data_IF_091392623845
#
_entry.id   IF_091392623845
#
_cell.length_a   1.000
_cell.length_b   1.000
_cell.length_c   1.000
_cell.angle_alpha   90.00
_cell.angle_beta   90.00
_cell.angle_gamma   90.00
#
_symmetry.space_group_name_H-M   'P 1'
#
loop_
_entity.id
_entity.type
_entity.pdbx_description
1 polymer ?
#
# COMPACT_ATOMS: atom_id res chain seq x y z
N UNK A 1 -13.94 27.17 18.34
CA UNK A 1 -14.03 26.32 16.90
C UNK A 1 -15.08 24.61 17.19
N UNK A 2 -16.01 24.90 16.69
CA UNK A 2 -16.90 23.92 16.71
C UNK A 2 -16.47 22.78 15.60
N UNK A 3 -15.56 23.17 14.58
CA UNK A 3 -15.65 22.46 13.18
C UNK A 3 -14.08 21.88 13.89
N UNK A 4 -13.30 21.65 14.49
CA UNK A 4 -11.85 21.07 14.68
C UNK A 4 -12.21 20.05 13.85
N UNK A 5 -11.90 19.14 12.65
CA UNK A 5 -11.51 18.22 12.53
C UNK A 5 -10.58 16.74 13.44
N UNK A 6 -11.57 16.16 13.69
CA UNK A 6 -10.73 14.62 14.65
C UNK A 6 -9.44 14.40 13.92
N UNK A 7 -8.69 14.10 14.67
CA UNK A 7 -7.58 13.47 14.15
C UNK A 7 -7.60 11.98 14.12
N UNK A 8 -7.27 12.22 12.21
CA UNK A 8 -7.10 10.64 11.82
C UNK A 8 -6.79 9.49 13.01
N UNK A 9 -7.66 8.58 13.02
CA UNK A 9 -7.08 7.10 13.32
C UNK A 9 -5.91 6.11 12.76
N UNK A 10 -5.24 7.28 12.20
CA UNK A 10 -3.98 6.47 11.15
C UNK A 10 -3.01 6.53 12.00
N UNK A 11 -2.56 5.32 11.52
CA UNK A 11 -1.04 5.40 13.12
C UNK A 11 -0.28 3.81 12.72
N UNK A 12 0.98 4.49 12.96
CA UNK A 12 1.71 2.81 12.38
C UNK A 12 2.56 2.85 11.12
N UNK A 13 3.47 2.20 10.82
CA UNK A 13 3.81 1.95 9.43
C UNK A 13 3.25 2.27 8.34
N UNK A 14 2.25 1.68 8.20
CA UNK A 14 1.03 1.50 7.25
C UNK A 14 0.32 3.01 6.56
N UNK A 15 0.22 3.71 8.01
CA UNK A 15 -0.89 4.78 8.55
C UNK A 15 -2.46 4.50 8.18
N UNK A 16 -2.73 3.14 8.99
CA UNK A 16 -3.90 2.61 8.48
C UNK A 16 -4.54 2.63 9.34
N UNK A 17 -6.19 2.92 8.52
CA UNK A 17 -6.89 3.21 9.73
C UNK A 17 -7.62 2.66 10.73
N UNK A 18 -8.31 2.71 12.32
CA UNK A 18 -8.77 1.71 13.10
C UNK A 18 -9.63 0.72 12.22
N UNK A 19 -10.32 1.34 11.57
CA UNK A 19 -11.54 0.43 11.01
C UNK A 19 -11.13 -0.28 10.24
N UNK A 20 -9.90 0.08 9.47
CA UNK A 20 -9.60 -0.41 7.51
C UNK A 20 -8.85 -1.63 8.79
N UNK A 21 -7.85 -1.42 9.56
CA UNK A 21 -7.01 -2.59 10.31
C UNK A 21 -7.76 -3.33 10.98
N UNK A 22 -9.07 -3.41 11.65
CA UNK A 22 -9.58 -4.28 12.33
C UNK A 22 -10.41 -5.15 11.54
N UNK A 23 -11.02 -4.42 10.13
CA UNK A 23 -11.32 -5.68 8.96
C UNK A 23 -10.48 -6.81 8.94
N UNK A 24 -9.34 -5.94 8.59
CA UNK A 24 -7.09 -6.35 7.93
C UNK A 24 -7.40 -7.71 8.79
N UNK A 25 -7.46 -7.73 10.27
CA UNK A 25 -7.85 -8.41 11.22
C UNK A 25 -7.87 -9.71 11.35
N UNK A 26 -9.92 -9.21 11.04
CA UNK A 26 -10.84 -10.47 11.22
C UNK A 26 -10.82 -11.25 9.79
N UNK A 27 -10.80 -10.68 8.88
CA UNK A 27 -10.51 -11.51 6.88
C UNK A 27 -8.79 -12.15 7.27
N UNK A 28 -8.17 -11.75 7.79
CA UNK A 28 -6.68 -12.53 7.98
C UNK A 28 -6.65 -13.61 9.11
N UNK A 29 -7.95 -13.55 10.22
CA UNK A 29 -7.51 -14.11 11.11
C UNK A 29 -6.38 -13.97 12.14
N UNK A 30 -5.45 -12.86 12.32
CA UNK A 30 -4.62 -12.18 12.81
C UNK A 30 -5.01 -11.46 13.74
N UNK A 31 -5.94 -11.63 14.83
CA UNK A 31 -6.18 -10.57 16.14
C UNK A 31 -5.11 -10.48 16.73
N UNK A 32 -3.89 -10.53 16.35
CA UNK A 32 -2.69 -9.74 17.19
C UNK A 32 -1.70 -8.81 16.51
N UNK A 33 -2.15 -8.69 15.42
CA UNK A 33 -1.62 -8.00 14.58
C UNK A 33 -1.43 -6.23 15.04
N UNK A 34 -0.29 -5.34 14.51
CA UNK A 34 -0.35 -4.63 15.57
C UNK A 34 -0.04 -3.82 14.71
N UNK A 35 -0.50 -2.52 14.52
CA UNK A 35 -0.36 -1.32 13.61
C UNK A 35 1.69 -0.88 13.45
N UNK A 36 1.95 -0.69 14.37
CA UNK A 36 3.00 -0.23 14.74
C UNK A 36 4.38 -1.53 14.70
N UNK A 37 3.95 -2.64 13.93
CA UNK A 37 4.99 -3.70 13.78
C UNK A 37 5.35 -3.43 12.63
N UNK A 38 6.29 -3.27 12.06
CA UNK A 38 6.67 -3.58 10.59
C UNK A 38 6.27 -4.86 9.83
N UNK A 39 6.17 -6.01 9.72
CA UNK A 39 5.83 -6.94 9.58
C UNK A 39 4.35 -7.21 9.17
N UNK A 40 3.12 -6.72 10.13
CA UNK A 40 1.96 -7.15 9.83
C UNK A 40 1.70 -5.69 8.99
N UNK A 41 2.69 -4.60 9.17
CA UNK A 41 2.18 -3.62 8.48
C UNK A 41 2.37 -3.93 6.80
N UNK A 42 3.41 -4.46 6.91
CA UNK A 42 3.56 -4.99 5.11
C UNK A 42 2.57 -5.72 4.48
N UNK A 43 2.07 -7.09 5.91
CA UNK A 43 1.00 -7.43 5.57
C UNK A 43 -0.36 -7.34 4.55
N UNK A 44 -0.36 -6.12 5.86
CA UNK A 44 -1.72 -5.19 5.78
C UNK A 44 -1.81 -4.60 4.26
N UNK A 45 -0.41 -4.52 4.10
CA UNK A 45 -0.50 -3.61 2.43
C UNK A 45 -0.76 -4.25 1.47
N UNK A 46 -0.09 -5.69 1.73
CA UNK A 46 -0.35 -7.02 0.63
C UNK A 46 -1.77 -7.14 0.33
N UNK A 47 -3.11 -7.37 1.49
CA UNK A 47 -3.89 -7.80 1.75
C UNK A 47 -4.49 -6.40 1.05
N UNK A 48 -4.39 -5.00 1.65
CA UNK A 48 -5.30 -4.10 1.11
C UNK A 48 -5.12 -3.98 -0.84
N UNK A 49 -3.87 -4.10 -0.82
CA UNK A 49 -3.46 -4.06 -2.47
C UNK A 49 -4.62 -5.32 -3.02
N UNK A 50 -4.50 -6.59 -2.83
CA UNK A 50 -5.24 -7.71 -3.39
C UNK A 50 -6.69 -7.34 -3.18
N UNK A 51 -7.11 -6.70 -2.29
CA UNK A 51 -8.92 -6.33 -1.96
C UNK A 51 -8.69 -5.17 -3.08
N UNK A 52 -8.46 -4.02 -2.81
CA UNK A 52 -8.39 -2.56 -4.06
C UNK A 52 -8.21 -3.40 -5.47
N UNK A 53 -7.77 -4.14 -6.01
CA UNK A 53 -7.73 -5.29 -7.44
C UNK A 53 -8.81 -5.72 -7.06
N UNK A 54 -9.60 -6.04 -6.47
CA UNK A 54 -10.77 -7.00 -6.77
C UNK A 54 -12.19 -6.49 -6.78
N UNK A 55 -11.83 -5.46 -5.60
CA UNK A 55 -12.76 -4.32 -5.32
C UNK A 55 -13.17 -3.02 -6.42
N UNK A 56 -11.80 -2.54 -6.89
CA UNK A 56 -12.03 -1.62 -8.13
C UNK A 56 -11.55 -1.90 -9.50
N UNK A 57 -11.34 -3.32 -9.47
CA UNK A 57 -11.08 -3.84 -10.81
C UNK A 57 -9.48 -2.90 -11.55
N UNK A 58 -8.52 -3.55 -10.60
CA UNK A 58 -7.37 -2.54 -10.60
C UNK A 58 -5.95 -3.60 -10.82
N UNK A 59 -4.70 -3.21 -11.53
CA UNK A 59 -4.00 -4.41 -11.79
C UNK A 59 -3.01 -4.33 -10.47
N UNK A 60 -2.81 -4.89 -9.92
CA UNK A 60 -1.81 -5.02 -8.78
C UNK A 60 -0.53 -4.51 -8.82
N UNK A 61 -0.37 -4.16 -9.96
CA UNK A 61 0.98 -3.99 -10.72
C UNK A 61 0.83 -2.65 -11.12
N UNK A 62 -0.28 -2.05 -10.66
CA UNK A 62 -0.33 -0.48 -11.11
C UNK A 62 -0.02 0.77 -10.24
N UNK A 63 1.06 0.49 -9.97
CA UNK A 63 1.25 1.18 -8.53
C UNK A 63 0.24 2.83 -8.43
N UNK A 64 0.24 3.52 -9.51
CA UNK A 64 0.13 4.72 -9.78
C UNK A 64 -1.82 4.62 -8.95
N UNK A 65 -2.38 3.53 -9.30
CA UNK A 65 -3.62 3.31 -8.97
C UNK A 65 -3.98 2.62 -8.19
N UNK A 66 -2.86 1.86 -7.39
CA UNK A 66 -3.17 1.15 -6.16
C UNK A 66 -2.55 2.44 -5.28
N UNK A 67 -2.04 3.17 -5.55
CA UNK A 67 -1.61 4.33 -4.33
C UNK A 67 -2.97 5.18 -4.18
N UNK A 68 -3.44 5.54 -5.62
CA UNK A 68 -5.14 6.49 -5.25
C UNK A 68 -6.04 5.62 -4.02
N UNK A 69 -5.76 4.26 -4.66
CA UNK A 69 -6.38 3.67 -3.77
C UNK A 69 -6.46 3.61 -2.48
N UNK A 70 -5.30 3.53 -1.86
CA UNK A 70 -4.98 3.27 -0.99
C UNK A 70 -5.05 4.74 0.13
N UNK A 71 -4.77 6.06 -0.52
CA UNK A 71 -5.19 7.22 -0.30
C UNK A 71 -6.09 7.69 0.19
N UNK A 72 -7.23 7.48 -1.20
CA UNK A 72 -8.54 7.60 -1.05
C UNK A 72 -9.69 6.70 -0.23
N UNK A 73 -9.00 5.66 -0.34
CA UNK A 73 -10.20 4.68 0.17
C UNK A 73 -10.90 3.91 -1.10
N UNK A 74 -11.61 2.78 -1.13
CA UNK A 74 -12.21 2.07 -1.88
C UNK A 74 -13.47 3.17 -2.28
N UNK A 75 -14.60 3.81 -1.21
CA UNK A 75 -15.40 4.54 -1.94
C UNK A 75 -15.39 5.97 -2.26
N UNK A 76 -14.09 6.34 -2.15
CA UNK A 76 -13.72 7.71 -2.28
C UNK A 76 -12.97 7.89 -4.62
N UNK A 77 -12.64 6.35 -4.35
CA UNK A 77 -11.36 6.16 -5.46
C UNK A 77 -12.12 7.03 -6.87
N UNK A 78 -13.25 6.77 -6.92
CA UNK A 78 -13.73 6.76 -7.74
C UNK A 78 -13.99 8.72 -8.80
N UNK A 79 -13.59 9.30 -7.64
CA UNK A 79 -13.25 11.21 -7.30
C UNK A 79 -12.30 11.58 -7.52
N UNK A 80 -11.36 10.86 -7.43
CA UNK A 80 -9.56 11.01 -7.49
C UNK A 80 -8.93 12.15 -8.18
N UNK A 81 -9.78 12.51 -9.56
CA UNK A 81 -9.53 13.21 -10.65
C UNK A 81 -10.01 14.41 -9.82
N UNK A 82 -10.63 15.03 -9.22
CA UNK A 82 -10.86 16.04 -8.48
C UNK A 82 -9.69 16.46 -7.28
N UNK A 83 -8.87 15.32 -6.97
CA UNK A 83 -7.86 15.95 -6.17
C UNK A 83 -6.13 15.29 -6.77
N UNK A 84 -6.21 16.55 -7.61
CA UNK A 84 -4.80 17.29 -8.13
C UNK A 84 -3.66 16.94 -7.35
N UNK A 85 -3.72 16.70 -6.01
CA UNK A 85 -2.53 16.28 -4.78
C UNK A 85 -2.46 14.94 -4.90
N UNK A 86 -3.28 14.42 -4.98
CA UNK A 86 -3.17 12.98 -4.83
C UNK A 86 -2.34 11.84 -6.11
N UNK A 87 -2.71 13.11 -7.32
CA UNK A 87 -2.56 12.76 -8.66
C UNK A 87 -1.12 12.70 -8.88
N UNK A 88 -0.74 14.17 -8.28
CA UNK A 88 0.65 14.33 -8.15
C UNK A 88 1.87 13.38 -7.88
N UNK A 89 1.28 13.11 -6.33
CA UNK A 89 1.71 11.95 -5.67
C UNK A 89 1.58 10.82 -6.26
N UNK A 90 0.93 10.30 -6.74
CA UNK A 90 0.20 8.92 -7.32
C UNK A 90 1.69 8.82 -8.47
N UNK A 91 1.76 9.49 -9.11
CA UNK A 91 2.78 9.79 -10.34
C UNK A 91 4.16 9.63 -9.61
N UNK A 92 4.25 10.28 -8.19
CA UNK A 92 6.01 10.39 -7.82
C UNK A 92 6.28 8.67 -7.40
N UNK A 93 5.16 8.09 -6.93
CA UNK A 93 4.84 6.50 -6.68
C UNK A 93 5.40 5.98 -7.99
N UNK A 94 4.54 6.11 -8.68
CA UNK A 94 4.76 5.48 -9.94
C UNK A 94 6.47 5.18 -10.35
N UNK A 95 7.32 6.72 -10.29
CA UNK A 95 8.33 7.01 -10.80
C UNK A 95 9.46 6.21 -9.82
N UNK A 96 9.50 6.19 -8.70
CA UNK A 96 9.68 5.29 -7.58
C UNK A 96 9.54 3.83 -7.81
N UNK A 97 8.42 3.34 -7.67
CA UNK A 97 8.29 2.34 -8.10
C UNK A 97 9.11 1.09 -9.28
N UNK A 98 9.32 2.40 -10.80
CA UNK A 98 10.07 1.95 -11.87
C UNK A 98 11.31 1.90 -11.42
N UNK A 99 11.88 2.42 -10.51
CA UNK A 99 13.04 2.68 -10.24
C UNK A 99 13.56 1.74 -9.03
N UNK A 100 13.20 1.30 -8.18
CA UNK A 100 13.05 0.00 -7.66
C UNK A 100 12.73 -1.31 -8.01
N UNK A 101 11.79 -1.41 -9.26
CA UNK A 101 11.72 -2.73 -9.74
C UNK A 101 13.41 -2.80 -11.04
N UNK A 102 13.35 -1.76 -11.02
CA UNK A 102 15.11 -1.90 -11.76
C UNK A 102 16.11 -2.52 -10.78
N UNK A 103 16.11 -1.97 -10.07
CA UNK A 103 17.14 -2.44 -8.69
C UNK A 103 17.04 -3.71 -8.32
N UNK A 104 15.80 -3.94 -7.70
CA UNK A 104 14.88 -5.19 -7.91
C UNK A 104 15.77 -6.25 -8.72
N UNK A 105 15.74 -6.08 -9.77
CA UNK A 105 16.14 -6.94 -10.98
C UNK A 105 17.44 -7.66 -11.26
N UNK A 106 18.52 -6.42 -11.14
CA UNK A 106 19.50 -6.14 -10.66
C UNK A 106 19.75 -6.87 -9.89
N UNK A 107 19.07 -6.80 -8.38
CA UNK A 107 19.47 -7.26 -7.39
C UNK A 107 19.37 -8.87 -7.44
N UNK A 108 18.20 -9.84 -8.13
CA UNK A 108 17.80 -10.57 -8.43
C UNK A 108 18.92 -11.55 -9.30
N UNK A 109 19.69 -10.91 -10.42
CA UNK A 109 20.67 -11.50 -11.07
C UNK A 109 21.63 -11.91 -10.47
N UNK A 110 22.16 -10.59 -9.52
CA UNK A 110 23.23 -11.04 -8.31
C UNK A 110 23.42 -12.01 -7.79
N UNK A 111 21.96 -12.28 -7.16
CA UNK A 111 21.93 -13.41 -6.50
C UNK A 111 21.58 -15.01 -6.79
N UNK A 112 21.56 -15.00 -8.28
CA UNK A 112 20.79 -15.82 -9.00
C UNK A 112 22.61 -16.08 -9.24
N UNK A 113 23.44 -15.69 -9.34
CA UNK A 113 24.86 -15.34 -9.92
C UNK A 113 25.73 -16.41 -8.64
N UNK A 114 25.48 -15.43 -7.51
CA UNK A 114 25.89 -16.10 -6.21
C UNK A 114 25.55 -17.24 -5.89
N UNK A 115 24.15 -17.67 -5.92
CA UNK A 115 23.69 -18.87 -5.77
C UNK A 115 24.56 -20.08 -6.63
N UNK A 116 24.97 -19.61 -7.99
CA UNK A 116 25.87 -20.50 -8.81
C UNK A 116 27.07 -20.92 -8.53
N UNK A 117 27.69 -19.77 -7.44
CA UNK A 117 28.97 -20.12 -8.02
C UNK A 117 29.24 -20.49 -6.13
N UNK A 118 28.39 -21.03 -5.65
CA UNK A 118 28.48 -21.45 -4.21
C UNK A 118 28.47 -23.00 -4.17
N UNK A 119 27.15 -23.36 -5.06
CA UNK A 119 27.06 -24.68 -5.88
C UNK A 119 27.57 -25.30 -6.50
#
# INVERSE_FOLDING_TARGET
DVYKRQPSSSFGYSQAVKGTWKQYKKETNNPLAIRNRFKDSVDFIGWYTSKSSKILKISKEDPFRQYIAYHEGWGNYKHYKRNKKVINLAKKVKGYSEIYKKQLTKCKKKLSRKKFIIY
#
